data_IF_427013921168
#
_entry.id   IF_427013921168
#
_cell.length_a   1.000
_cell.length_b   1.000
_cell.length_c   1.000
_cell.angle_alpha   90.00
_cell.angle_beta   90.00
_cell.angle_gamma   90.00
#
_symmetry.space_group_name_H-M   'P 1'
#
loop_
_entity.id
_entity.type
_entity.pdbx_description
1 polymer ?
#
# COMPACT_ATOMS: atom_id res chain seq x y z
N UNK A 1 -9.46 -15.84 -38.75
CA UNK A 1 -10.17 -15.30 -38.15
C UNK A 1 -10.56 -13.80 -38.66
N UNK A 2 -11.93 -13.66 -38.65
CA UNK A 2 -12.47 -12.36 -38.99
C UNK A 2 -11.89 -10.72 -37.98
N UNK A 3 -11.29 -9.76 -38.62
CA UNK A 3 -11.45 -8.71 -37.97
C UNK A 3 -12.56 -8.58 -37.03
N UNK A 4 -13.69 -8.54 -37.20
CA UNK A 4 -15.06 -8.86 -36.22
C UNK A 4 -14.71 -9.77 -35.29
N UNK A 5 -14.03 -10.71 -35.66
CA UNK A 5 -14.07 -11.83 -34.42
C UNK A 5 -12.43 -11.37 -33.48
N UNK A 6 -11.96 -10.72 -34.41
CA UNK A 6 -10.53 -10.32 -33.51
C UNK A 6 -11.65 -9.27 -32.49
N UNK A 7 -11.30 -8.21 -32.99
CA UNK A 7 -12.04 -7.11 -31.96
C UNK A 7 -13.03 -7.54 -30.74
N UNK A 8 -14.00 -8.40 -30.93
CA UNK A 8 -14.76 -9.23 -29.70
C UNK A 8 -14.02 -9.88 -28.78
N UNK A 9 -13.06 -10.57 -29.52
CA UNK A 9 -12.18 -11.36 -28.50
C UNK A 9 -11.16 -10.40 -27.60
N UNK A 10 -10.76 -9.29 -28.39
CA UNK A 10 -10.42 -7.81 -26.97
C UNK A 10 -10.82 -7.45 -26.47
N UNK A 11 -12.17 -7.18 -26.72
CA UNK A 11 -13.31 -6.60 -26.15
C UNK A 11 -13.65 -7.59 -24.76
N UNK A 12 -13.77 -8.58 -25.00
CA UNK A 12 -14.02 -9.81 -24.11
C UNK A 12 -12.50 -10.15 -22.90
N UNK A 13 -11.51 -9.90 -23.34
CA UNK A 13 -10.38 -9.97 -22.89
C UNK A 13 -10.19 -8.43 -21.92
N UNK A 14 -10.32 -7.43 -22.14
CA UNK A 14 -10.61 -6.30 -21.63
C UNK A 14 -11.49 -6.14 -20.54
N UNK A 15 -12.78 -7.21 -20.68
CA UNK A 15 -13.98 -6.67 -20.21
C UNK A 15 -13.60 -7.45 -18.30
N UNK A 16 -12.82 -8.62 -18.94
CA UNK A 16 -12.19 -9.65 -18.32
C UNK A 16 -11.21 -9.15 -17.14
N UNK A 17 -9.83 -8.37 -17.46
CA UNK A 17 -9.44 -7.68 -17.08
C UNK A 17 -9.91 -6.72 -16.12
N UNK A 18 -10.70 -5.72 -16.54
CA UNK A 18 -10.88 -5.18 -15.65
C UNK A 18 -11.79 -5.55 -14.61
N UNK A 19 -12.52 -6.46 -14.48
CA UNK A 19 -13.40 -7.20 -13.68
C UNK A 19 -12.52 -7.90 -12.89
N UNK A 20 -11.71 -8.68 -13.25
CA UNK A 20 -10.28 -9.44 -12.35
C UNK A 20 -9.69 -7.99 -11.73
N UNK A 21 -9.19 -6.72 -11.89
CA UNK A 21 -8.57 -6.32 -11.45
C UNK A 21 -9.35 -5.37 -10.42
N UNK A 22 -10.36 -4.87 -10.46
CA UNK A 22 -12.05 -4.53 -9.51
C UNK A 22 -11.81 -5.13 -8.47
N UNK A 23 -12.37 -6.57 -8.39
CA UNK A 23 -12.08 -7.75 -7.72
C UNK A 23 -10.95 -8.00 -6.65
N UNK A 24 -9.57 -8.20 -7.02
CA UNK A 24 -8.68 -7.94 -6.63
C UNK A 24 -8.20 -6.71 -5.74
N UNK A 25 -8.90 -5.46 -6.43
CA UNK A 25 -8.84 -4.03 -5.83
C UNK A 25 -9.60 -3.99 -4.37
N UNK A 26 -10.79 -4.55 -4.25
CA UNK A 26 -12.16 -4.99 -3.54
C UNK A 26 -11.56 -5.50 -2.30
N UNK A 27 -10.93 -6.91 -2.66
CA UNK A 27 -10.13 -7.88 -1.87
C UNK A 27 -9.11 -7.41 -0.88
N UNK A 28 -8.40 -6.84 -1.41
CA UNK A 28 -7.25 -6.15 -1.33
C UNK A 28 -7.36 -4.76 -0.26
N UNK A 29 -8.62 -3.91 -0.38
CA UNK A 29 -8.75 -2.85 0.77
C UNK A 29 -10.00 -3.67 1.88
N UNK A 30 -10.66 -4.50 1.72
CA UNK A 30 -11.15 -5.37 2.69
C UNK A 30 -10.26 -6.35 3.36
N UNK A 31 -8.91 -6.74 2.89
CA UNK A 31 -8.13 -7.53 3.93
C UNK A 31 -7.26 -6.58 4.28
N UNK A 32 -7.10 -5.32 3.88
CA UNK A 32 -6.28 -4.44 4.88
C UNK A 32 -7.09 -3.77 5.84
N UNK A 33 -8.11 -3.82 5.88
CA UNK A 33 -9.17 -3.01 7.08
C UNK A 33 -9.26 -4.19 7.88
N UNK A 34 -9.97 -5.64 7.47
CA UNK A 34 -9.75 -6.84 7.96
C UNK A 34 -8.35 -6.83 9.41
N UNK A 35 -6.85 -7.12 8.65
CA UNK A 35 -5.81 -7.01 9.28
C UNK A 35 -5.50 -6.23 10.18
N UNK A 36 -6.04 -4.54 10.22
CA UNK A 36 -5.65 -3.88 10.74
C UNK A 36 -6.57 -3.98 11.79
N UNK A 37 -7.73 -4.44 11.56
CA UNK A 37 -9.06 -4.02 13.09
C UNK A 37 -8.80 -5.54 13.92
N UNK A 38 -8.20 -6.79 13.64
CA UNK A 38 -7.71 -7.67 14.03
C UNK A 38 -6.32 -7.16 15.19
N UNK A 39 -5.22 -6.42 14.20
CA UNK A 39 -4.33 -6.11 14.87
C UNK A 39 -4.26 -4.72 16.25
N UNK A 40 -5.33 -4.10 16.08
CA UNK A 40 -6.10 -3.00 16.91
C UNK A 40 -6.33 -3.98 18.41
N UNK A 41 -7.78 -4.79 17.57
CA UNK A 41 -8.33 -5.70 18.53
C UNK A 41 -7.47 -5.94 19.70
N UNK A 42 -6.27 -7.43 19.03
CA UNK A 42 -5.45 -8.14 19.91
C UNK A 42 -4.16 -6.85 20.88
N UNK A 43 -3.76 -5.90 19.71
CA UNK A 43 -3.52 -4.83 20.91
C UNK A 43 -4.42 -4.53 21.71
N UNK A 44 -5.93 -4.22 21.99
CA UNK A 44 -6.44 -3.74 23.22
C UNK A 44 -6.52 -5.07 24.43
N UNK A 45 -6.62 -6.54 23.65
CA UNK A 45 -6.68 -7.26 24.40
C UNK A 45 -5.80 -7.90 25.46
N UNK A 46 -4.02 -7.40 24.78
CA UNK A 46 -2.65 -7.56 25.15
C UNK A 46 -2.82 -6.45 26.37
N UNK A 47 -3.47 -5.16 26.12
CA UNK A 47 -3.37 -4.21 27.08
C UNK A 47 -4.32 -4.30 28.36
N UNK A 48 -5.04 -4.88 28.05
CA UNK A 48 -6.62 -5.20 29.02
C UNK A 48 -5.83 -6.55 30.00
N UNK A 49 -4.40 -7.33 29.50
CA UNK A 49 -4.08 -8.66 30.22
C UNK A 49 -2.84 -7.77 30.84
N UNK A 50 -2.61 -6.59 30.60
CA UNK A 50 -1.38 -6.24 31.43
C UNK A 50 -1.26 -6.52 33.22
N UNK A 51 -1.93 -6.45 33.55
CA UNK A 51 -2.17 -6.90 35.51
C UNK A 51 -1.97 -8.31 35.51
N UNK A 52 -1.59 -9.24 34.68
CA UNK A 52 -1.54 -10.50 34.87
C UNK A 52 -0.27 -10.87 34.72
N UNK A 53 0.81 -9.84 34.26
CA UNK A 53 1.72 -9.80 34.20
C UNK A 53 2.96 -8.96 35.04
N UNK A 54 4.02 -9.17 36.03
CA UNK A 54 4.48 -8.34 36.72
C UNK A 54 5.14 -7.05 36.49
N UNK A 55 5.95 -6.40 37.35
CA UNK A 55 5.52 -4.95 36.82
C UNK A 55 7.12 -4.84 36.29
N UNK A 56 7.55 -4.12 35.05
CA UNK A 56 8.90 -4.28 34.38
C UNK A 56 9.46 -3.70 35.33
N UNK A 57 10.20 -4.08 35.94
CA UNK A 57 11.62 -3.85 36.78
C UNK A 57 13.02 -4.37 36.34
N UNK A 58 13.44 -3.38 35.57
CA UNK A 58 15.14 -3.67 35.30
C UNK A 58 16.21 -4.08 35.89
N UNK A 59 16.09 -5.49 36.52
CA UNK A 59 16.85 -5.49 37.55
C UNK A 59 17.70 -6.50 37.21
N UNK A 60 19.23 -6.14 36.45
CA UNK A 60 20.67 -6.65 36.62
C UNK A 60 20.84 -8.21 37.31
N UNK A 61 20.62 -8.25 38.23
CA UNK A 61 20.78 -9.26 39.33
C UNK A 61 19.65 -10.43 39.40
N UNK A 62 18.46 -9.85 39.23
CA UNK A 62 17.48 -11.51 38.53
C UNK A 62 17.46 -12.40 38.08
N UNK A 63 16.76 -13.06 37.87
CA UNK A 63 16.36 -14.06 36.82
C UNK A 63 15.46 -13.72 35.72
N UNK A 64 16.08 -13.70 34.55
CA UNK A 64 15.22 -13.15 33.13
C UNK A 64 13.80 -13.95 33.60
N UNK A 65 12.51 -12.97 33.52
CA UNK A 65 11.00 -13.61 33.58
C UNK A 65 11.27 -13.97 31.87
N UNK A 66 11.49 -14.74 31.29
CA UNK A 66 11.03 -14.91 29.30
C UNK A 66 9.68 -14.67 28.90
N UNK A 67 8.69 -14.84 30.30
CA UNK A 67 7.10 -14.32 30.22
C UNK A 67 6.73 -13.24 29.78
N UNK A 68 7.48 -12.21 30.69
CA UNK A 68 7.46 -10.70 30.36
C UNK A 68 8.01 -10.33 29.18
N UNK A 69 9.50 -10.85 28.51
CA UNK A 69 10.12 -10.56 27.76
C UNK A 69 9.38 -11.19 26.88
N UNK A 70 8.74 -12.28 25.98
CA UNK A 70 8.03 -12.22 24.81
C UNK A 70 6.59 -11.45 25.16
N UNK A 71 5.76 -11.00 26.03
CA UNK A 71 4.95 -10.12 26.31
C UNK A 71 4.97 -9.02 25.23
N UNK A 72 5.80 -8.34 26.19
CA UNK A 72 7.05 -6.88 25.52
C UNK A 72 6.91 -7.25 24.15
N UNK A 73 7.70 -8.14 23.62
CA UNK A 73 8.26 -8.69 22.44
C UNK A 73 6.88 -8.46 21.23
N UNK A 74 5.74 -9.34 21.75
CA UNK A 74 4.50 -9.28 20.96
C UNK A 74 4.09 -7.82 21.29
N UNK A 75 3.93 -7.11 21.95
CA UNK A 75 3.42 -5.59 22.07
C UNK A 75 4.49 -4.91 21.07
N UNK A 76 5.00 -5.04 21.10
CA UNK A 76 5.95 -4.09 20.12
C UNK A 76 5.92 -4.87 18.06
N UNK A 77 5.89 -6.18 18.18
CA UNK A 77 5.17 -6.56 16.75
C UNK A 77 4.07 -6.45 16.71
N UNK A 78 2.79 -6.36 17.30
CA UNK A 78 1.65 -5.99 17.25
C UNK A 78 1.64 -4.41 16.26
N UNK A 79 2.26 -3.73 17.69
CA UNK A 79 2.19 -1.94 17.03
C UNK A 79 2.92 -2.08 15.68
N UNK A 80 4.00 -2.37 15.17
CA UNK A 80 4.51 -2.86 14.17
C UNK A 80 3.86 -3.01 12.73
N UNK A 81 2.82 -4.08 13.17
CA UNK A 81 2.15 -4.82 12.16
C UNK A 81 0.80 -3.69 12.26
N UNK A 82 0.19 -2.83 13.10
CA UNK A 82 -0.59 -1.55 12.96
C UNK A 82 0.39 -0.67 12.04
N UNK A 83 1.45 -0.22 12.40
CA UNK A 83 1.96 0.90 11.20
C UNK A 83 2.13 0.68 10.24
N UNK A 84 2.26 -0.87 9.74
CA UNK A 84 2.66 -1.23 8.35
C UNK A 84 1.15 -1.68 7.68
N UNK A 85 0.48 -2.27 7.99
CA UNK A 85 -1.48 -1.67 8.15
C UNK A 85 -1.88 -0.21 7.67
N UNK A 86 -1.46 0.86 8.60
CA UNK A 86 -1.51 2.02 7.85
C UNK A 86 -0.59 2.53 6.99
N UNK A 87 0.57 2.12 6.54
CA UNK A 87 1.64 2.56 5.87
C UNK A 87 0.73 2.35 4.36
N UNK A 88 0.45 0.91 4.18
CA UNK A 88 0.04 0.44 2.94
C UNK A 88 -1.65 0.82 2.74
N UNK A 89 -2.31 1.30 3.99
CA UNK A 89 -3.79 2.31 3.55
C UNK A 89 -3.52 4.04 2.66
N UNK A 90 -2.55 4.38 3.49
CA UNK A 90 -2.11 5.53 2.93
C UNK A 90 -1.43 5.29 1.57
N UNK A 91 -0.44 4.49 1.39
CA UNK A 91 -0.11 4.08 0.36
C UNK A 91 -0.92 4.23 -0.83
N UNK A 92 -2.26 3.04 -0.36
CA UNK A 92 -3.18 2.53 -1.47
C UNK A 92 -3.79 4.08 -1.48
N UNK A 93 -4.78 4.60 -0.64
CA UNK A 93 -5.27 6.31 -1.17
C UNK A 93 -4.84 7.02 -1.91
N UNK A 94 -3.46 7.39 -1.58
CA UNK A 94 -2.88 8.27 -2.50
C UNK A 94 -2.39 7.55 -4.35
N UNK A 95 -2.35 6.51 -4.10
CA UNK A 95 -2.49 5.34 -5.19
C UNK A 95 -3.23 5.63 -6.41
N UNK A 96 -4.36 5.28 -5.61
CA UNK A 96 -5.60 5.87 -6.08
C UNK A 96 -5.73 7.03 -6.45
N UNK A 97 -5.66 7.86 -5.93
CA UNK A 97 -6.10 9.33 -6.36
C UNK A 97 -4.97 9.39 -7.70
N UNK A 98 -3.59 9.53 -7.61
CA UNK A 98 -2.75 9.36 -8.89
C UNK A 98 -3.35 8.72 -9.98
N UNK A 99 -4.06 7.63 -9.68
CA UNK A 99 -4.42 6.64 -11.13
C UNK A 99 -5.72 7.72 -11.16
N UNK A 100 -6.54 8.29 -10.99
CA UNK A 100 -7.57 8.73 -11.24
C UNK A 100 -6.88 9.96 -11.61
N UNK A 101 -6.20 11.11 -11.42
CA UNK A 101 -5.69 11.96 -12.35
C UNK A 101 -4.73 11.73 -13.31
N UNK A 102 -3.89 10.43 -13.36
CA UNK A 102 -3.50 9.90 -14.69
C UNK A 102 -4.52 9.50 -15.72
N UNK A 103 -5.20 9.08 -15.53
CA UNK A 103 -6.76 9.01 -16.46
C UNK A 103 -7.33 9.91 -16.99
N UNK A 104 -7.39 11.00 -16.22
CA UNK A 104 -8.21 12.56 -16.08
C UNK A 104 -7.36 12.98 -16.66
N UNK A 105 -5.56 13.03 -16.99
CA UNK A 105 -4.81 13.81 -18.16
C UNK A 105 -4.96 13.54 -19.01
N UNK A 106 -5.08 11.92 -19.52
CA UNK A 106 -4.63 11.18 -20.82
C UNK A 106 -5.94 11.47 -21.46
N UNK A 107 -7.18 11.45 -20.71
CA UNK A 107 -8.58 12.15 -21.60
C UNK A 107 -8.76 13.82 -21.58
N UNK A 108 -8.26 14.35 -20.93
CA UNK A 108 -8.11 16.24 -21.20
C UNK A 108 -6.96 16.49 -22.13
N UNK A 109 -5.71 15.34 -22.85
CA UNK A 109 -4.63 15.78 -23.34
C UNK A 109 -5.20 15.26 -24.92
N UNK A 110 -5.69 14.37 -24.56
CA UNK A 110 -6.49 13.89 -25.89
C UNK A 110 -7.60 14.57 -26.59
N UNK A 111 -8.42 15.23 -25.34
CA UNK A 111 -9.33 15.79 -25.90
C UNK A 111 -8.82 17.61 -26.59
N UNK A 112 -7.98 17.98 -25.77
CA UNK A 112 -7.27 19.30 -25.95
C UNK A 112 -6.83 19.29 -27.05
N UNK A 113 -5.55 18.72 -27.43
CA UNK A 113 -4.40 18.64 -28.41
C UNK A 113 -4.37 17.45 -29.36
N UNK A 114 -5.25 16.46 -29.19
CA UNK A 114 -5.75 15.33 -30.24
C UNK A 114 -4.38 14.00 -30.25
N UNK A 115 -3.49 14.37 -28.72
CA UNK A 115 -2.42 13.91 -28.75
C UNK A 115 -2.15 12.40 -28.06
N UNK A 116 -1.43 11.51 -27.96
CA UNK A 116 -1.77 10.20 -27.16
C UNK A 116 -0.28 10.70 -26.33
N UNK A 117 -0.85 10.28 -24.68
CA UNK A 117 0.07 10.13 -23.95
C UNK A 117 1.06 8.99 -24.11
N UNK A 118 2.48 8.67 -23.28
CA UNK A 118 3.07 7.36 -23.38
C UNK A 118 2.35 6.66 -23.04
N UNK A 119 2.31 5.33 -23.02
CA UNK A 119 2.07 4.14 -22.50
C UNK A 119 3.50 2.92 -22.28
N UNK A 120 4.36 3.70 -22.10
CA UNK A 120 5.75 2.47 -22.28
C UNK A 120 6.18 2.46 -20.98
N UNK A 121 6.59 1.25 -20.92
CA UNK A 121 6.75 0.64 -19.21
C UNK A 121 7.94 1.41 -18.84
N UNK A 122 7.16 1.96 -17.78
CA UNK A 122 8.08 2.86 -16.48
C UNK A 122 9.44 1.14 -16.01
N UNK A 123 10.36 1.62 -15.82
CA UNK A 123 11.48 0.86 -15.41
C UNK A 123 11.54 1.79 -14.03
N UNK A 124 11.57 0.85 -13.05
CA UNK A 124 11.91 1.46 -11.49
C UNK A 124 13.26 0.67 -10.44
N UNK A 125 14.17 0.17 -11.53
CA UNK A 125 15.38 -0.53 -11.11
C UNK A 125 16.06 0.39 -10.04
N UNK A 126 16.25 1.28 -9.99
CA UNK A 126 16.89 2.54 -9.50
C UNK A 126 16.24 3.36 -8.57
N UNK A 127 15.01 3.36 -8.25
CA UNK A 127 14.42 4.04 -7.44
C UNK A 127 14.27 3.97 -5.97
N UNK A 128 14.49 4.59 -5.12
CA UNK A 128 14.23 4.75 -3.63
C UNK A 128 12.87 4.70 -3.45
N UNK A 129 12.18 3.29 -3.03
CA UNK A 129 10.86 3.35 -2.33
C UNK A 129 10.60 4.42 -1.31
N UNK A 130 11.16 4.56 -0.56
CA UNK A 130 10.89 4.89 0.78
C UNK A 130 10.88 6.42 0.45
N UNK A 131 12.36 6.80 0.22
CA UNK A 131 12.35 8.42 -0.47
C UNK A 131 10.94 8.86 -1.44
N UNK A 132 10.49 7.69 -2.35
CA UNK A 132 9.57 8.65 -3.03
C UNK A 132 8.17 8.18 -1.96
N UNK A 133 8.23 7.72 -1.38
CA UNK A 133 6.61 7.66 0.09
C UNK A 133 6.78 8.64 0.85
N UNK A 134 7.70 9.37 1.25
CA UNK A 134 7.91 10.14 2.31
C UNK A 134 7.81 11.38 1.63
N UNK A 135 8.26 11.71 0.10
CA UNK A 135 7.73 12.62 -0.80
C UNK A 135 6.21 12.91 -1.22
N UNK A 136 5.54 11.95 -1.48
CA UNK A 136 4.70 11.57 -1.60
C UNK A 136 3.72 11.95 -0.47
N UNK A 137 3.61 11.77 0.93
CA UNK A 137 3.07 11.99 2.02
C UNK A 137 3.35 13.30 2.65
N UNK A 138 4.31 13.66 2.35
CA UNK A 138 4.92 15.04 3.13
C UNK A 138 4.51 16.27 2.18
N UNK A 139 5.36 15.86 1.19
CA UNK A 139 5.33 16.78 -0.41
C UNK A 139 4.11 17.18 -1.04
N UNK A 140 3.48 18.14 -1.10
CA UNK A 140 2.09 18.83 -2.46
C UNK A 140 2.55 17.64 -3.64
N UNK A 141 1.68 17.17 -3.78
CA UNK A 141 1.93 16.03 -5.38
C UNK A 141 1.81 17.27 -6.06
N UNK A 142 2.61 17.45 -7.37
CA UNK A 142 2.06 18.20 -8.20
C UNK A 142 1.45 17.46 -9.23
N UNK A 143 0.11 18.29 -9.11
CA UNK A 143 -1.05 17.51 -10.06
C UNK A 143 -0.64 18.56 -11.64
N UNK A 144 -0.75 17.73 -12.67
CA UNK A 144 -0.71 18.52 -13.66
C UNK A 144 -2.26 19.34 -14.13
N UNK A 145 -2.43 20.37 -13.64
CA UNK A 145 -3.27 21.75 -13.90
C UNK A 145 -3.77 22.15 -15.39
N UNK A 146 -4.24 23.38 -15.47
CA UNK A 146 -4.77 23.59 -16.91
C UNK A 146 -3.67 23.07 -17.83
N UNK A 147 -4.17 22.21 -18.92
CA UNK A 147 -3.41 21.47 -20.37
C UNK A 147 -3.80 22.72 -21.01
N UNK A 148 -2.70 23.71 -21.60
CA UNK A 148 -2.13 24.31 -21.98
C UNK A 148 -1.22 23.68 -23.81
N UNK A 149 -1.96 24.52 -24.82
CA UNK A 149 -1.30 23.65 -25.98
C UNK A 149 -0.07 24.08 -26.66
N UNK A 150 0.76 24.97 -25.98
CA UNK A 150 2.10 24.85 -25.99
C UNK A 150 3.40 24.27 -25.50
N UNK A 151 2.79 22.93 -24.32
CA UNK A 151 3.06 22.95 -23.20
C UNK A 151 3.27 21.08 -23.32
N UNK A 152 3.44 20.40 -24.46
CA UNK A 152 2.99 19.17 -24.65
C UNK A 152 4.34 18.07 -24.11
N UNK A 153 5.10 18.77 -24.28
CA UNK A 153 6.47 17.96 -23.28
C UNK A 153 6.68 17.97 -21.81
N UNK A 154 6.54 19.05 -21.61
CA UNK A 154 6.36 19.47 -20.34
C UNK A 154 5.29 18.66 -19.38
N UNK A 155 4.06 18.24 -20.05
CA UNK A 155 2.97 17.36 -19.56
C UNK A 155 3.35 15.91 -19.77
N UNK A 156 3.81 15.71 -20.70
CA UNK A 156 4.95 14.98 -20.73
C UNK A 156 5.68 13.56 -19.71
N UNK A 157 6.66 14.78 -19.18
CA UNK A 157 7.32 14.45 -18.61
C UNK A 157 6.51 14.42 -17.44
N UNK A 158 5.80 15.74 -16.69
CA UNK A 158 4.81 15.32 -15.35
C UNK A 158 3.97 14.04 -15.29
N UNK A 159 3.68 13.62 -16.30
CA UNK A 159 2.48 12.81 -16.45
C UNK A 159 3.47 11.40 -15.92
N UNK A 160 4.78 11.40 -16.94
CA UNK A 160 5.82 9.90 -16.38
C UNK A 160 5.85 9.94 -14.98
N UNK A 161 6.08 11.39 -14.51
CA UNK A 161 6.73 11.12 -13.05
C UNK A 161 5.41 10.84 -12.36
N UNK A 162 4.42 10.98 -12.13
CA UNK A 162 3.24 11.07 -11.57
C UNK A 162 2.93 9.02 -11.72
N UNK A 163 3.02 8.51 -13.22
CA UNK A 163 2.74 7.00 -13.40
C UNK A 163 3.93 6.31 -12.55
N UNK A 164 5.02 7.06 -12.26
CA UNK A 164 6.10 6.48 -11.72
C UNK A 164 6.22 6.49 -10.20
N UNK A 165 5.38 7.11 -9.50
CA UNK A 165 4.97 7.40 -8.05
C UNK A 165 4.17 6.78 -7.81
N UNK A 166 2.59 6.55 -8.80
CA UNK A 166 1.59 5.82 -8.81
C UNK A 166 1.94 4.22 -8.86
N UNK A 167 3.20 3.59 -9.82
CA UNK A 167 3.88 2.71 -9.33
C UNK A 167 4.25 2.08 -7.87
N UNK A 168 5.14 3.15 -7.92
CA UNK A 168 5.76 3.08 -6.22
C UNK A 168 4.63 2.66 -5.61
N UNK A 169 4.31 3.66 -5.18
CA UNK A 169 3.01 3.32 -3.99
C UNK A 169 2.25 1.69 -3.73
N UNK A 170 1.56 1.33 -5.28
CA UNK A 170 1.41 0.31 -5.26
C UNK A 170 2.14 -0.77 -5.25
N UNK A 171 3.29 -0.67 -5.29
CA UNK A 171 4.60 -1.58 -5.31
C UNK A 171 4.32 -1.44 -3.45
N UNK A 172 4.75 -0.37 -2.44
CA UNK A 172 4.74 -0.13 -1.11
C UNK A 172 3.34 -0.49 -0.20
N UNK A 173 2.23 -0.31 -1.14
CA UNK A 173 1.23 -0.96 -0.29
C UNK A 173 1.26 -2.31 -0.29
N UNK A 174 1.58 -3.12 -1.23
CA UNK A 174 1.59 -4.51 -1.25
C UNK A 174 2.48 -5.05 -0.51
N UNK A 175 3.83 -4.70 -0.25
CA UNK A 175 4.96 -4.82 0.52
C UNK A 175 4.54 -4.48 1.89
N UNK A 176 4.11 -3.76 2.37
CA UNK A 176 3.70 -3.26 3.86
C UNK A 176 2.49 -4.03 4.38
N UNK A 177 1.48 -4.47 3.28
CA UNK A 177 0.82 -5.32 3.22
C UNK A 177 0.64 -6.69 3.71
N UNK A 178 1.74 -7.29 3.18
CA UNK A 178 2.22 -8.98 3.09
C UNK A 178 3.01 -8.64 4.67
N UNK A 179 3.88 -7.67 5.34
CA UNK A 179 4.46 -6.96 6.43
C UNK A 179 3.56 -7.54 7.54
N UNK A 180 2.64 -6.82 7.49
CA UNK A 180 1.84 -6.63 8.61
C UNK A 180 1.10 -8.17 8.70
N UNK A 181 0.95 -8.81 7.57
CA UNK A 181 0.15 -10.44 7.88
C UNK A 181 1.28 -11.14 8.61
N UNK A 182 2.44 -11.22 8.13
CA UNK A 182 3.34 -11.37 8.90
C UNK A 182 3.80 -11.84 9.82
N UNK A 183 3.72 -10.49 10.15
CA UNK A 183 3.80 -9.89 11.79
C UNK A 183 2.79 -10.30 12.65
N UNK A 184 2.08 -10.00 12.19
CA UNK A 184 0.97 -10.33 13.35
C UNK A 184 0.63 -12.07 13.28
N UNK A 185 0.86 -12.73 12.62
CA UNK A 185 0.57 -14.20 12.42
C UNK A 185 1.90 -14.43 13.50
N UNK A 186 3.32 -13.95 13.09
CA UNK A 186 4.19 -14.31 14.40
C UNK A 186 3.80 -13.85 15.85
N UNK A 187 3.29 -12.75 15.67
CA UNK A 187 2.93 -12.55 17.27
C UNK A 187 1.80 -12.86 18.19
N UNK A 188 0.58 -13.27 17.46
CA UNK A 188 -0.14 -14.67 18.13
C UNK A 188 0.65 -15.65 18.05
N UNK A 189 1.51 -15.95 17.10
CA UNK A 189 1.98 -17.39 17.52
C UNK A 189 3.34 -17.50 18.92
N UNK A 190 4.00 -16.22 18.83
CA UNK A 190 4.89 -16.07 20.10
C UNK A 190 3.91 -15.10 21.64
N UNK A 191 2.88 -15.21 21.30
CA UNK A 191 1.89 -14.90 22.45
C UNK A 191 1.58 -16.19 23.12
N UNK A 192 1.20 -17.11 21.99
CA UNK A 192 0.76 -18.88 22.28
C UNK A 192 1.68 -19.26 23.52
N UNK A 193 2.95 -19.13 23.09
CA UNK A 193 4.19 -19.60 24.37
C UNK A 193 4.25 -18.52 25.38
N UNK A 194 3.81 -17.39 25.31
CA UNK A 194 3.17 -17.04 26.89
C UNK A 194 2.68 -17.35 28.01
N UNK A 195 1.75 -18.06 27.11
CA UNK A 195 0.28 -18.66 27.71
C UNK A 195 0.82 -20.29 28.97
N UNK A 196 1.79 -20.72 28.14
CA UNK A 196 2.42 -22.40 28.59
C UNK A 196 3.19 -21.98 29.62
#
# INVERSE_FOLDING_TARGET
MTESQLNNKLDEYTQRHRFWTNLVLNQFGFSLNLFITISIGFLGYLISTKDKYPEIVIDFNQSVNWNLVFYVFTLILVFISILSGSISIISRLYDLRLTRHIIWTRKAVFKKLNKFLPDSYINLKNESLIRTFIKVIFFKIEFIGEINADNFESIKLQFENIRKQSKILGRISWRAHKVQIVILVISVLIYGFTIF
#
